data_IF_858307948911
#
_entry.id   IF_858307948911
#
_cell.length_a   1.000
_cell.length_b   1.000
_cell.length_c   1.000
_cell.angle_alpha   90.00
_cell.angle_beta   90.00
_cell.angle_gamma   90.00
#
_symmetry.space_group_name_H-M   'P 1'
#
loop_
_entity.id
_entity.type
_entity.pdbx_description
1 polymer ?
#
# COMPACT_ATOMS: atom_id res chain seq x y z
N UNK A 1 2.16 -26.74 -17.50
CA UNK A 1 3.06 -26.70 -16.28
C UNK A 1 2.16 -26.84 -15.15
N UNK A 2 2.84 -27.53 -14.37
CA UNK A 2 1.90 -27.21 -12.75
C UNK A 2 1.40 -25.97 -12.49
N UNK A 3 0.30 -25.48 -12.21
CA UNK A 3 -0.83 -24.10 -12.21
C UNK A 3 0.32 -23.28 -11.08
N UNK A 4 0.80 -23.63 -9.96
CA UNK A 4 1.37 -23.17 -8.76
C UNK A 4 2.73 -22.44 -8.95
N UNK A 5 3.31 -23.23 -10.04
CA UNK A 5 4.88 -22.74 -10.42
C UNK A 5 5.10 -21.46 -9.61
N UNK A 6 4.60 -20.23 -10.40
CA UNK A 6 4.52 -18.78 -10.52
C UNK A 6 4.25 -18.35 -8.78
N UNK A 7 3.10 -18.63 -7.90
CA UNK A 7 2.43 -18.46 -6.14
C UNK A 7 3.70 -19.13 -5.26
N UNK A 8 4.28 -20.48 -5.94
CA UNK A 8 5.50 -20.77 -5.20
C UNK A 8 6.74 -19.68 -5.91
N UNK A 9 7.21 -19.53 -6.57
CA UNK A 9 8.16 -18.68 -6.73
C UNK A 9 8.03 -16.93 -5.90
N UNK A 10 6.54 -16.60 -6.19
CA UNK A 10 6.70 -15.44 -5.52
C UNK A 10 6.54 -15.30 -3.80
N UNK A 11 6.00 -16.77 -3.37
CA UNK A 11 6.94 -17.08 -1.96
C UNK A 11 7.98 -17.18 -1.54
N UNK A 12 8.98 -17.47 -2.54
CA UNK A 12 10.12 -17.67 -2.59
C UNK A 12 10.85 -16.72 -1.58
N UNK A 13 12.37 -17.17 -1.04
CA UNK A 13 12.67 -16.17 0.06
C UNK A 13 13.60 -15.15 -1.09
N UNK A 14 13.65 -16.08 -2.23
CA UNK A 14 14.66 -14.71 -2.92
C UNK A 14 13.92 -13.96 -3.99
N UNK A 15 12.52 -13.89 -4.42
CA UNK A 15 11.57 -12.92 -4.81
C UNK A 15 11.47 -11.81 -3.73
N UNK A 16 11.18 -12.38 -2.08
CA UNK A 16 10.93 -11.36 -1.17
C UNK A 16 11.88 -10.48 -0.98
N UNK A 17 13.01 -11.03 -1.10
CA UNK A 17 14.44 -10.20 -1.08
C UNK A 17 14.20 -9.30 -1.91
N UNK A 18 13.73 -9.83 -3.13
CA UNK A 18 14.33 -8.64 -4.30
C UNK A 18 13.26 -7.61 -3.78
N UNK A 19 11.65 -7.90 -4.02
CA UNK A 19 10.99 -7.06 -3.88
C UNK A 19 10.78 -6.00 -2.56
N UNK A 20 11.15 -6.94 -1.24
CA UNK A 20 11.95 -6.09 -0.49
C UNK A 20 12.73 -4.54 -0.52
N UNK A 21 13.80 -5.14 -1.55
CA UNK A 21 15.02 -4.52 -1.64
C UNK A 21 14.25 -3.47 -2.84
N UNK A 22 13.55 -3.31 -3.97
CA UNK A 22 12.75 -2.64 -4.69
C UNK A 22 11.99 -1.55 -3.89
N UNK A 23 11.02 -1.80 -2.61
CA UNK A 23 10.02 -1.38 -1.99
C UNK A 23 11.00 -0.29 -1.45
N UNK A 24 11.71 -0.15 -0.51
CA UNK A 24 13.40 0.38 0.34
C UNK A 24 13.45 1.08 -0.71
N UNK A 25 14.20 1.18 -1.89
CA UNK A 25 14.51 1.65 -2.87
C UNK A 25 13.58 2.97 -3.27
N UNK A 26 12.21 2.69 -3.83
CA UNK A 26 11.34 3.19 -3.92
C UNK A 26 10.91 4.20 -2.74
N UNK A 27 10.85 3.66 -1.80
CA UNK A 27 10.76 4.56 -0.33
C UNK A 27 11.30 5.53 -0.21
N UNK A 28 12.60 5.57 -0.25
CA UNK A 28 14.02 6.58 -0.29
C UNK A 28 13.94 7.20 -1.01
N UNK A 29 13.50 7.58 -2.28
CA UNK A 29 13.35 8.03 -3.57
C UNK A 29 12.23 9.40 -3.04
N UNK A 30 11.00 8.73 -2.77
CA UNK A 30 9.84 9.40 -2.41
C UNK A 30 10.46 10.07 -1.27
N UNK A 31 10.78 9.91 -0.25
CA UNK A 31 11.42 10.63 1.03
C UNK A 31 12.73 11.41 0.76
N UNK A 32 13.25 11.46 -0.66
CA UNK A 32 14.23 12.46 -0.95
C UNK A 32 13.62 13.34 -1.73
N UNK A 33 12.40 13.00 -2.39
CA UNK A 33 11.53 14.03 -2.74
C UNK A 33 10.37 14.85 -1.70
N UNK A 34 10.99 14.81 -0.52
CA UNK A 34 10.09 15.08 0.88
C UNK A 34 8.83 14.85 0.70
N UNK A 35 8.37 13.65 -0.07
CA UNK A 35 7.07 12.82 -0.05
C UNK A 35 7.15 12.04 1.19
N UNK A 36 6.34 11.70 2.68
CA UNK A 36 6.90 11.19 3.72
C UNK A 36 5.71 9.66 3.40
N UNK A 37 6.04 8.41 3.61
CA UNK A 37 5.08 7.50 3.22
C UNK A 37 4.34 6.88 4.18
N UNK A 38 3.57 6.44 4.00
CA UNK A 38 2.36 6.52 5.13
C UNK A 38 1.94 4.49 4.98
N UNK A 39 1.60 4.08 5.84
CA UNK A 39 1.65 2.30 6.09
C UNK A 39 0.43 2.11 6.40
N UNK A 40 -0.11 1.49 6.70
CA UNK A 40 -1.23 0.82 7.16
C UNK A 40 -0.57 -0.64 7.95
N UNK A 41 -0.64 -0.39 9.80
CA UNK A 41 -0.37 -1.76 10.03
C UNK A 41 -1.69 -2.48 10.72
N UNK A 42 -1.04 -3.62 9.88
CA UNK A 42 -2.54 -4.36 9.57
C UNK A 42 -2.31 -4.93 11.00
N UNK A 43 -2.23 -5.15 12.25
CA UNK A 43 -2.07 -5.20 13.50
C UNK A 43 -3.05 -4.14 14.26
N UNK A 44 -2.96 -3.36 14.34
CA UNK A 44 -3.44 -2.11 14.69
C UNK A 44 -5.01 -1.91 13.92
N UNK A 45 -4.95 -1.90 12.47
CA UNK A 45 -5.57 -1.66 11.58
C UNK A 45 -5.95 -0.10 11.47
N UNK A 46 -4.69 0.77 11.52
CA UNK A 46 -4.19 1.74 11.64
C UNK A 46 -3.04 2.41 10.75
N UNK A 47 -3.67 3.36 10.14
CA UNK A 47 -1.70 4.44 9.18
C UNK A 47 -1.55 4.59 10.39
N UNK A 48 0.22 4.60 9.95
CA UNK A 48 0.93 4.91 10.70
C UNK A 48 2.41 5.82 9.54
N UNK A 49 2.90 6.41 10.13
CA UNK A 49 4.03 7.11 9.72
C UNK A 49 3.71 8.36 8.66
N UNK A 50 2.47 9.57 9.03
CA UNK A 50 2.28 10.43 8.53
C UNK A 50 2.24 11.38 9.36
N UNK A 51 3.49 12.60 9.11
CA UNK A 51 3.91 13.40 9.71
C UNK A 51 2.47 14.53 10.46
N UNK A 52 2.89 14.83 11.59
CA UNK A 52 1.98 15.40 12.75
C UNK A 52 1.72 17.07 12.12
N UNK A 53 2.19 16.89 10.85
CA UNK A 53 2.20 18.59 10.40
C UNK A 53 0.44 18.87 9.49
N UNK A 54 -0.05 17.76 9.23
CA UNK A 54 -1.68 17.37 8.57
C UNK A 54 -2.89 18.51 9.07
N UNK A 55 -2.59 19.64 9.86
CA UNK A 55 -2.86 20.77 10.32
C UNK A 55 -3.05 21.68 9.52
N UNK A 56 -2.29 21.94 8.30
CA UNK A 56 -2.19 22.64 7.15
C UNK A 56 -3.16 22.66 6.14
N UNK A 57 -4.59 23.30 6.11
CA UNK A 57 -5.48 23.76 5.53
C UNK A 57 -5.27 23.65 3.90
N UNK A 58 -5.66 22.30 3.49
CA UNK A 58 -5.99 22.47 1.80
C UNK A 58 -7.10 21.77 1.43
N UNK A 59 -8.03 21.61 1.49
CA UNK A 59 -9.47 21.10 1.06
C UNK A 59 -8.89 20.19 -0.38
N UNK A 60 -8.77 19.23 -0.56
CA UNK A 60 -8.51 18.27 -1.96
C UNK A 60 -8.11 17.24 -1.65
N UNK A 61 -8.32 16.22 -0.54
CA UNK A 61 -7.90 14.85 -0.47
C UNK A 61 -9.13 14.68 0.49
N UNK A 62 -10.40 14.16 -0.25
CA UNK A 62 -11.15 13.67 -0.09
C UNK A 62 -11.42 12.93 0.82
N UNK A 63 -11.28 13.19 2.36
CA UNK A 63 -10.61 12.71 3.74
C UNK A 63 -11.84 11.25 4.04
N UNK A 64 -11.58 10.58 2.77
CA UNK A 64 -12.30 9.13 2.98
C UNK A 64 -11.54 8.24 4.62
N UNK A 65 -12.68 8.43 5.69
CA UNK A 65 -12.11 7.23 6.67
C UNK A 65 -12.00 6.02 6.10
N UNK A 66 -10.91 5.62 6.56
CA UNK A 66 -10.45 3.91 6.49
C UNK A 66 -11.51 3.12 6.06
N UNK A 67 -12.50 2.69 6.30
CA UNK A 67 -13.71 2.06 6.31
C UNK A 67 -13.93 1.79 4.65
N UNK A 68 -13.79 3.11 4.27
CA UNK A 68 -14.50 3.69 3.09
C UNK A 68 -13.22 3.17 1.74
N UNK A 69 -12.10 2.74 1.83
CA UNK A 69 -10.95 2.20 1.07
C UNK A 69 -11.13 0.95 1.13
N UNK A 70 -11.45 0.14 2.12
CA UNK A 70 -11.66 -1.23 2.03
C UNK A 70 -12.96 -1.84 1.30
N UNK A 71 -13.75 -0.92 0.94
CA UNK A 71 -15.23 -0.86 0.46
C UNK A 71 -15.12 -0.88 -0.80
N UNK A 72 -14.32 -0.01 -1.64
CA UNK A 72 -13.82 0.16 -3.03
C UNK A 72 -13.83 -1.15 -3.69
N UNK A 73 -12.94 -2.32 -3.25
CA UNK A 73 -12.86 -3.40 -3.79
C UNK A 73 -13.66 -4.48 -4.12
N UNK A 74 -15.47 -4.54 -2.92
CA UNK A 74 -16.22 -5.22 -3.29
C UNK A 74 -17.06 -4.67 -4.52
N UNK A 75 -16.98 -3.76 -5.26
CA UNK A 75 -17.54 -3.28 -6.34
C UNK A 75 -17.23 -3.35 -7.73
N UNK A 76 -15.82 -3.74 -7.57
CA UNK A 76 -15.28 -4.14 -8.84
C UNK A 76 -15.36 -5.64 -9.51
N UNK A 77 -16.06 -6.65 -8.80
CA UNK A 77 -16.14 -7.90 -8.64
C UNK A 77 -17.77 -8.24 -9.58
N UNK A 78 -18.86 -7.04 -9.77
CA UNK A 78 -19.98 -7.01 -10.05
C UNK A 78 -20.59 -6.76 -11.78
N UNK A 79 -19.40 -5.84 -12.61
CA UNK A 79 -20.15 -5.53 -13.46
C UNK A 79 -19.52 -6.86 -14.54
N UNK A 80 -20.39 -7.71 -15.04
CA UNK A 80 -20.05 -8.44 -16.39
C UNK A 80 -21.52 -9.88 -16.35
N UNK A 81 -22.67 -8.61 -17.00
CA UNK A 81 -23.33 -10.14 -17.23
C UNK A 81 -23.46 -10.47 -19.14
#
# INVERSE_FOLDING_TARGET
MPPDKLGRFMMSPEFLERAKAAVARAVRDLEFRGIQPVYLDRKAGRIVGGGDDASGTNDSCDGRRTPDILKGQDQIRGAGE
#
